data_IF_311035219674
#
_entry.id   IF_311035219674
#
_cell.length_a   1.000
_cell.length_b   1.000
_cell.length_c   1.000
_cell.angle_alpha   90.00
_cell.angle_beta   90.00
_cell.angle_gamma   90.00
#
_symmetry.space_group_name_H-M   'P 1'
#
loop_
_entity.id
_entity.type
_entity.pdbx_description
1 polymer ?
#
# COMPACT_ATOMS: atom_id res chain seq x y z
N UNK A 1 -22.59 34.25 -51.99
CA UNK A 1 -21.39 34.45 -51.62
C UNK A 1 -21.05 34.82 -50.20
N UNK A 2 -20.27 34.24 -49.25
CA UNK A 2 -19.19 33.70 -49.14
C UNK A 2 -18.49 33.82 -48.05
N UNK A 3 -18.73 32.43 -47.07
CA UNK A 3 -18.37 32.27 -46.00
C UNK A 3 -16.37 32.69 -45.85
N UNK A 4 -16.08 33.16 -44.65
CA UNK A 4 -14.64 33.21 -44.01
C UNK A 4 -14.76 33.74 -42.55
N UNK A 5 -14.95 32.72 -41.92
CA UNK A 5 -14.47 32.55 -40.47
C UNK A 5 -13.06 31.41 -40.23
N UNK A 6 -12.19 31.63 -40.67
CA UNK A 6 -11.22 30.91 -39.81
C UNK A 6 -10.27 31.24 -39.14
N UNK A 7 -10.80 30.55 -38.19
CA UNK A 7 -10.01 29.25 -37.37
C UNK A 7 -8.68 29.79 -36.19
N UNK A 8 -9.01 29.91 -34.82
CA UNK A 8 -8.50 30.29 -33.82
C UNK A 8 -8.57 29.13 -32.78
N UNK A 9 -8.64 28.00 -32.81
CA UNK A 9 -8.78 26.91 -32.37
C UNK A 9 -7.38 25.91 -32.08
N UNK A 10 -6.42 25.93 -32.82
CA UNK A 10 -5.16 25.51 -32.73
C UNK A 10 -4.37 25.66 -31.45
N UNK A 11 -4.71 26.55 -30.17
CA UNK A 11 -3.23 27.19 -29.82
C UNK A 11 -3.74 26.24 -28.11
N UNK A 12 -4.70 26.09 -27.57
CA UNK A 12 -4.62 25.30 -26.15
C UNK A 12 -4.21 23.99 -25.80
N UNK A 13 -4.62 23.07 -27.49
CA UNK A 13 -4.16 21.40 -26.88
C UNK A 13 -2.89 21.37 -27.13
N UNK A 14 -1.60 22.05 -27.54
CA UNK A 14 -0.42 22.00 -27.56
C UNK A 14 0.56 21.96 -26.32
N UNK A 15 -0.20 22.60 -25.44
CA UNK A 15 0.42 23.21 -24.31
C UNK A 15 0.25 21.93 -23.02
N UNK A 16 -0.85 21.70 -23.15
CA UNK A 16 -0.87 20.50 -22.19
C UNK A 16 -0.45 19.11 -22.40
N UNK A 17 0.14 19.24 -23.03
CA UNK A 17 0.67 17.93 -23.93
C UNK A 17 2.47 18.07 -23.90
N UNK A 18 2.68 19.10 -23.66
CA UNK A 18 3.87 19.54 -23.51
C UNK A 18 4.65 19.39 -21.92
N UNK A 19 3.51 19.67 -21.17
CA UNK A 19 4.03 19.77 -20.01
C UNK A 19 3.93 18.15 -19.54
N UNK A 20 2.60 16.98 -19.83
CA UNK A 20 2.71 15.73 -19.65
C UNK A 20 3.82 14.92 -20.14
N UNK A 21 4.54 15.42 -21.23
CA UNK A 21 5.91 15.03 -21.77
C UNK A 21 6.93 15.13 -20.84
N UNK A 22 7.17 16.45 -20.17
CA UNK A 22 7.69 17.06 -19.83
C UNK A 22 8.73 15.93 -18.19
N UNK A 23 7.29 15.50 -17.52
CA UNK A 23 7.07 15.59 -16.41
C UNK A 23 7.32 13.54 -16.72
N UNK A 24 7.26 12.94 -17.56
CA UNK A 24 7.61 11.46 -17.95
C UNK A 24 8.95 11.38 -18.15
N UNK A 25 9.77 12.39 -19.23
CA UNK A 25 10.92 12.28 -19.17
C UNK A 25 12.08 12.61 -17.22
N UNK A 26 10.89 13.45 -16.84
CA UNK A 26 11.52 13.50 -15.71
C UNK A 26 11.73 13.18 -14.04
N UNK A 27 10.72 11.86 -14.70
CA UNK A 27 10.72 10.50 -13.67
C UNK A 27 11.78 9.83 -14.02
N UNK A 28 11.29 9.57 -15.55
CA UNK A 28 12.30 8.37 -15.91
C UNK A 28 14.06 8.60 -15.51
N UNK A 29 14.16 9.60 -15.54
CA UNK A 29 16.10 10.32 -15.07
C UNK A 29 15.95 10.58 -13.35
N UNK A 30 14.73 10.51 -13.12
CA UNK A 30 15.29 9.74 -11.46
C UNK A 30 15.16 8.55 -11.25
N UNK A 31 14.22 7.65 -11.69
CA UNK A 31 14.33 5.97 -11.54
C UNK A 31 16.11 5.95 -12.36
N UNK A 32 16.31 6.13 -12.94
CA UNK A 32 17.67 5.92 -13.70
C UNK A 32 18.72 5.86 -12.54
N UNK A 33 18.85 7.33 -11.68
CA UNK A 33 19.40 7.66 -10.74
C UNK A 33 19.35 6.34 -9.42
N UNK A 34 17.83 6.03 -9.00
CA UNK A 34 17.92 5.74 -7.75
C UNK A 34 18.60 4.34 -8.62
N UNK A 35 18.18 3.30 -9.32
CA UNK A 35 18.53 2.44 -10.06
C UNK A 35 19.90 2.07 -9.89
N UNK A 36 20.82 3.58 -10.62
CA UNK A 36 22.15 3.47 -10.76
C UNK A 36 22.89 3.42 -9.43
N UNK A 37 22.07 3.71 -8.22
CA UNK A 37 22.62 4.08 -6.93
C UNK A 37 22.44 2.79 -5.75
N UNK A 38 21.54 1.93 -6.30
CA UNK A 38 21.28 0.60 -5.60
C UNK A 38 22.40 -0.14 -6.54
N UNK A 39 22.63 -0.16 -7.54
CA UNK A 39 23.37 -1.12 -8.15
C UNK A 39 25.28 -1.20 -7.45
N UNK A 40 25.75 0.50 -7.14
CA UNK A 40 26.87 0.69 -6.82
C UNK A 40 26.55 0.41 -5.25
N UNK A 41 25.84 0.02 -4.61
CA UNK A 41 25.75 0.14 -3.43
C UNK A 41 25.78 -1.74 -3.19
N UNK A 42 24.67 -2.61 -4.18
CA UNK A 42 25.07 -3.81 -4.18
C UNK A 42 26.43 -4.42 -4.71
N UNK A 43 27.26 -3.71 -5.19
CA UNK A 43 28.44 -4.45 -5.58
C UNK A 43 29.25 -3.32 -4.43
N UNK A 44 29.14 -2.54 -3.92
CA UNK A 44 30.13 -1.95 -2.42
C UNK A 44 29.91 -3.06 -1.43
N UNK A 45 28.66 -3.49 -1.35
CA UNK A 45 29.12 -4.62 -0.35
C UNK A 45 29.13 -5.89 -0.81
N UNK A 46 29.02 -6.28 -1.89
CA UNK A 46 29.95 -7.07 -2.60
C UNK A 46 31.39 -7.96 -2.49
N UNK A 47 32.15 -6.56 -2.77
CA UNK A 47 33.68 -6.39 -3.19
C UNK A 47 33.56 -6.12 -1.56
N UNK A 48 33.15 -5.08 -0.47
CA UNK A 48 33.70 -5.02 0.77
C UNK A 48 33.35 -6.52 1.39
N UNK A 49 32.43 -7.44 1.11
CA UNK A 49 32.45 -9.03 2.25
C UNK A 49 33.38 -9.87 1.33
N UNK A 50 33.46 -9.26 0.10
CA UNK A 50 34.80 -10.59 -0.41
C UNK A 50 36.07 -10.20 0.08
N UNK A 51 36.37 -8.39 0.37
CA UNK A 51 37.82 -8.41 1.11
C UNK A 51 37.46 -8.31 2.52
N UNK A 52 36.33 -8.64 3.15
CA UNK A 52 36.31 -9.16 4.59
C UNK A 52 36.80 -10.65 4.89
N UNK A 53 36.36 -11.26 4.12
CA UNK A 53 36.39 -12.61 3.49
C UNK A 53 37.46 -13.32 4.02
N UNK A 54 38.35 -12.53 2.67
CA UNK A 54 39.81 -13.00 1.93
C UNK A 54 40.70 -12.83 3.32
N UNK A 55 40.68 -11.51 4.39
CA UNK A 55 40.94 -11.45 5.36
C UNK A 55 40.94 -11.83 6.47
N UNK A 56 39.75 -12.96 6.88
CA UNK A 56 38.92 -13.46 7.73
C UNK A 56 39.97 -14.66 7.60
N UNK A 57 40.32 -15.39 6.10
CA UNK A 57 40.55 -16.39 5.66
C UNK A 57 41.27 -16.52 4.66
N UNK A 58 42.76 -16.70 5.05
CA UNK A 58 43.66 -16.54 4.31
C UNK A 58 43.80 -18.11 3.38
N UNK A 59 44.06 -17.66 2.18
CA UNK A 59 44.14 -18.81 1.08
C UNK A 59 43.40 -19.67 0.54
N UNK A 60 41.64 -18.89 0.76
CA UNK A 60 40.31 -19.46 0.34
C UNK A 60 40.05 -18.72 -0.98
N UNK A 61 38.82 -18.92 -1.36
CA UNK A 61 38.36 -18.09 -2.81
C UNK A 61 36.85 -18.01 -2.26
N UNK A 62 36.36 -16.88 -1.30
CA UNK A 62 35.51 -16.87 -0.93
C UNK A 62 34.60 -16.35 -1.26
N UNK A 63 33.97 -16.47 -2.49
CA UNK A 63 32.94 -16.43 -3.94
C UNK A 63 31.32 -16.36 -2.90
N UNK A 64 30.89 -17.08 -1.41
CA UNK A 64 29.77 -16.87 -1.30
C UNK A 64 29.37 -16.14 -0.51
N UNK A 65 30.35 -15.41 0.36
CA UNK A 65 30.10 -13.94 0.98
C UNK A 65 29.59 -13.27 0.12
N UNK A 66 30.25 -12.52 -0.67
CA UNK A 66 29.81 -11.64 -1.70
C UNK A 66 28.10 -12.02 -2.22
N UNK A 67 27.96 -13.09 -2.55
CA UNK A 67 26.74 -13.51 -3.04
C UNK A 67 26.15 -13.44 -1.51
N UNK A 68 26.30 -13.55 -0.99
CA UNK A 68 25.14 -13.45 0.77
C UNK A 68 25.15 -11.98 0.80
N UNK A 69 26.44 -11.21 0.61
CA UNK A 69 26.07 -9.34 1.30
C UNK A 69 24.94 -9.02 0.04
N UNK A 70 25.34 -9.40 -1.14
CA UNK A 70 24.49 -8.69 -2.49
C UNK A 70 22.83 -9.59 -2.08
N UNK A 71 22.63 -10.38 -1.77
CA UNK A 71 21.12 -10.51 -1.32
C UNK A 71 20.64 -10.02 0.09
N UNK A 72 21.20 -10.10 0.69
CA UNK A 72 21.10 -9.09 2.50
C UNK A 72 20.56 -7.49 1.95
N UNK A 73 21.84 -7.20 1.33
CA UNK A 73 21.28 -5.53 1.22
C UNK A 73 20.21 -5.45 -0.05
N UNK A 74 19.72 -6.10 -0.69
CA UNK A 74 18.06 -6.34 -1.56
C UNK A 74 17.31 -5.86 -0.74
N UNK A 75 17.07 -6.66 0.60
CA UNK A 75 16.22 -7.05 1.62
C UNK A 75 15.99 -5.50 2.46
N UNK A 76 14.50 -5.30 2.80
CA UNK A 76 14.34 -3.85 3.29
C UNK A 76 14.82 -3.90 4.85
N UNK A 77 14.89 -3.18 5.48
CA UNK A 77 15.86 -2.74 6.93
C UNK A 77 14.85 -3.68 7.87
N UNK A 78 13.73 -3.68 7.81
CA UNK A 78 12.34 -4.37 8.52
C UNK A 78 12.63 -5.99 7.96
N UNK A 79 12.99 -6.14 7.31
CA UNK A 79 13.38 -7.85 6.83
C UNK A 79 14.63 -7.93 6.76
N UNK A 80 15.78 -7.48 7.23
CA UNK A 80 16.80 -7.94 6.88
C UNK A 80 17.30 -8.98 8.02
N UNK A 81 16.95 -8.60 9.44
CA UNK A 81 17.55 -9.79 10.58
C UNK A 81 16.72 -11.04 9.95
N UNK A 82 16.10 -10.95 9.80
CA UNK A 82 14.74 -11.89 9.79
C UNK A 82 15.52 -12.89 8.42
N UNK A 83 15.66 -12.21 7.23
CA UNK A 83 15.89 -12.56 5.92
C UNK A 83 17.69 -13.47 6.07
N UNK A 84 18.42 -12.39 6.85
CA UNK A 84 19.89 -12.82 7.20
C UNK A 84 19.84 -14.03 8.33
N UNK A 85 18.82 -14.00 9.14
CA UNK A 85 18.79 -15.82 10.16
C UNK A 85 18.63 -16.41 9.06
N UNK A 86 17.47 -16.39 8.78
CA UNK A 86 17.05 -17.41 7.58
C UNK A 86 17.94 -17.97 6.75
N UNK A 87 18.76 -17.03 6.17
CA UNK A 87 19.95 -17.73 5.59
C UNK A 87 20.95 -18.38 6.13
N UNK A 88 21.58 -17.70 7.35
CA UNK A 88 22.32 -18.55 8.28
C UNK A 88 21.35 -19.90 8.51
N UNK A 89 20.38 -19.95 9.03
CA UNK A 89 20.18 -21.07 9.18
C UNK A 89 20.06 -21.98 8.17
N UNK A 90 19.90 -21.25 7.12
CA UNK A 90 19.75 -22.29 5.99
C UNK A 90 20.47 -23.36 5.41
N UNK A 91 21.75 -22.23 5.41
CA UNK A 91 23.13 -22.75 5.10
C UNK A 91 24.01 -23.54 5.96
N UNK A 92 23.29 -23.56 7.54
CA UNK A 92 23.78 -24.38 8.38
C UNK A 92 23.11 -25.69 8.41
N UNK A 93 21.73 -25.60 8.49
CA UNK A 93 20.71 -26.88 7.76
C UNK A 93 21.62 -27.87 6.53
N UNK A 94 21.37 -27.21 5.46
CA UNK A 94 22.49 -27.05 4.59
C UNK A 94 23.63 -28.38 4.82
N UNK A 95 24.19 -28.10 5.33
CA UNK A 95 25.38 -27.65 5.90
C UNK A 95 25.49 -29.24 6.51
N UNK A 96 24.66 -29.40 7.98
CA UNK A 96 24.66 -30.29 8.68
C UNK A 96 23.36 -31.44 7.93
N UNK A 97 22.88 -31.24 7.27
CA UNK A 97 22.00 -32.38 6.51
C UNK A 97 23.57 -33.48 5.30
N UNK A 98 24.27 -32.59 4.63
CA UNK A 98 25.59 -33.38 3.88
C UNK A 98 26.56 -33.80 4.54
N UNK A 99 26.55 -33.11 5.57
CA UNK A 99 27.91 -34.02 7.02
C UNK A 99 27.18 -35.34 7.50
N UNK A 100 25.77 -35.21 7.50
CA UNK A 100 25.35 -36.34 7.97
C UNK A 100 25.00 -37.51 6.78
N UNK A 101 24.78 -37.25 5.68
CA UNK A 101 24.50 -38.06 4.41
C UNK A 101 26.02 -38.76 3.81
N UNK A 102 27.06 -37.79 4.18
CA UNK A 102 28.30 -37.76 3.59
C UNK A 102 29.08 -39.61 4.59
N UNK A 103 28.56 -39.47 6.10
CA UNK A 103 28.91 -40.60 6.74
C UNK A 103 27.88 -41.75 6.47
N UNK A 104 26.83 -41.74 5.54
CA UNK A 104 26.08 -42.74 6.06
C UNK A 104 25.93 -43.29 4.06
N UNK A 105 26.17 -42.87 2.79
CA UNK A 105 25.60 -43.29 1.69
C UNK A 105 27.24 -42.73 0.75
N UNK A 106 27.74 -43.34 -0.20
CA UNK A 106 28.14 -42.63 -1.05
C UNK A 106 27.47 -41.76 -2.05
N UNK A 107 28.24 -41.04 -2.36
CA UNK A 107 27.75 -40.04 -3.63
C UNK A 107 27.34 -40.93 -4.79
N UNK A 108 25.78 -41.05 -4.81
CA UNK A 108 25.23 -41.85 -6.01
C UNK A 108 24.33 -40.88 -6.81
N UNK A 109 23.87 -40.59 -7.73
CA UNK A 109 22.65 -40.47 -8.17
C UNK A 109 21.32 -40.18 -7.33
N UNK A 110 20.78 -41.66 -6.89
CA UNK A 110 19.47 -41.66 -6.33
C UNK A 110 20.15 -40.74 -4.90
N UNK A 111 21.25 -40.95 -4.12
CA UNK A 111 21.80 -40.90 -3.13
C UNK A 111 21.89 -39.33 -2.55
N UNK A 112 22.13 -38.22 -4.05
CA UNK A 112 21.73 -37.14 -4.09
C UNK A 112 20.22 -36.56 -4.53
N UNK A 113 19.47 -37.43 -5.07
CA UNK A 113 17.92 -36.94 -5.19
C UNK A 113 17.60 -37.22 -3.90
N UNK A 114 17.88 -38.20 -2.95
CA UNK A 114 17.33 -38.44 -1.16
C UNK A 114 18.03 -36.70 -0.83
N UNK A 115 19.12 -36.41 -0.73
CA UNK A 115 19.85 -35.47 -0.06
C UNK A 115 18.97 -34.01 -0.66
N UNK A 116 18.62 -33.86 -1.61
CA UNK A 116 17.98 -32.68 -2.25
C UNK A 116 16.32 -32.49 -2.08
N UNK A 117 16.21 -33.75 -1.70
CA UNK A 117 14.31 -34.21 -1.42
C UNK A 117 14.49 -33.28 0.12
N UNK A 118 15.03 -34.46 0.77
CA UNK A 118 15.18 -34.08 2.26
C UNK A 118 15.20 -32.78 2.95
N UNK A 119 16.29 -32.30 1.67
CA UNK A 119 16.78 -30.90 2.38
C UNK A 119 15.33 -30.02 1.83
N UNK A 120 14.77 -29.87 0.69
CA UNK A 120 13.79 -29.07 0.29
C UNK A 120 12.85 -29.65 1.70
N UNK A 121 12.93 -30.54 1.60
CA UNK A 121 11.66 -30.95 2.64
C UNK A 121 11.37 -30.35 4.44
N UNK A 122 12.75 -30.18 4.85
CA UNK A 122 13.38 -29.12 5.93
C UNK A 122 13.42 -27.86 5.71
N UNK A 123 13.59 -27.77 4.68
CA UNK A 123 13.66 -25.86 3.97
C UNK A 123 12.20 -25.91 4.44
N UNK A 124 11.04 -26.32 3.87
CA UNK A 124 9.60 -26.20 4.17
C UNK A 124 9.57 -26.27 5.37
N UNK A 125 9.36 -27.51 6.40
CA UNK A 125 9.65 -27.63 7.52
C UNK A 125 9.94 -26.38 8.61
N UNK A 126 11.24 -25.71 7.99
CA UNK A 126 12.03 -24.64 9.07
C UNK A 126 11.40 -23.37 8.57
N UNK A 127 10.08 -23.28 7.69
CA UNK A 127 9.30 -21.56 7.29
C UNK A 127 10.73 -20.39 6.59
N UNK A 128 11.85 -21.34 5.76
CA UNK A 128 12.76 -20.49 5.69
C UNK A 128 12.35 -19.40 4.38
N UNK A 129 10.93 -19.24 3.98
CA UNK A 129 10.37 -18.65 2.94
C UNK A 129 11.38 -18.38 1.36
N UNK A 130 11.87 -17.38 1.32
CA UNK A 130 12.86 -16.49 0.01
C UNK A 130 14.19 -17.52 0.30
N UNK A 131 14.76 -18.53 1.23
CA UNK A 131 16.17 -18.76 1.82
C UNK A 131 16.05 -20.34 1.12
N UNK A 132 14.78 -21.00 0.80
CA UNK A 132 14.38 -22.34 0.97
C UNK A 132 15.60 -23.47 0.31
N UNK A 133 15.74 -22.62 -0.70
CA UNK A 133 16.56 -23.26 -1.97
C UNK A 133 17.55 -23.26 -1.55
N UNK A 134 18.44 -22.85 -0.40
CA UNK A 134 19.93 -22.49 -0.26
C UNK A 134 20.21 -23.71 0.80
N UNK A 135 19.15 -24.53 1.36
CA UNK A 135 19.30 -25.47 1.73
C UNK A 135 20.00 -27.01 1.30
N UNK A 136 19.21 -27.14 0.19
CA UNK A 136 20.18 -28.32 -1.23
C UNK A 136 21.04 -27.17 -1.56
N UNK A 137 21.29 -26.37 -1.58
CA UNK A 137 22.26 -26.03 -2.87
C UNK A 137 23.66 -26.01 -1.98
N UNK A 138 23.50 -25.43 -0.73
CA UNK A 138 24.94 -25.69 0.78
C UNK A 138 25.19 -27.22 0.48
N UNK A 139 23.75 -28.15 0.98
CA UNK A 139 24.14 -29.62 1.16
C UNK A 139 24.89 -29.97 -0.15
N UNK A 140 24.63 -29.51 -0.91
CA UNK A 140 25.28 -30.21 -3.02
C UNK A 140 26.69 -30.07 -2.58
N UNK A 141 26.97 -28.26 -2.72
CA UNK A 141 28.27 -27.92 -2.12
C UNK A 141 29.05 -28.28 -1.60
N UNK A 142 28.90 -28.40 -0.02
CA UNK A 142 29.93 -29.47 0.67
C UNK A 142 29.84 -30.96 0.12
N UNK A 143 28.82 -31.70 0.14
CA UNK A 143 29.07 -32.91 -0.43
C UNK A 143 29.76 -32.74 -1.81
N UNK A 144 29.74 -32.45 -2.49
CA UNK A 144 30.37 -32.39 -4.01
C UNK A 144 32.53 -32.21 -3.29
N UNK A 145 32.78 -31.75 -2.10
CA UNK A 145 33.73 -31.48 -1.94
C UNK A 145 34.55 -32.89 -1.55
N UNK A 146 33.72 -33.88 -1.17
CA UNK A 146 34.37 -35.45 -0.65
C UNK A 146 34.17 -35.49 0.65
N UNK A 147 34.30 -36.21 0.87
CA UNK A 147 34.12 -37.02 2.30
C UNK A 147 35.16 -36.61 3.54
N UNK A 148 36.39 -36.56 2.97
CA UNK A 148 37.98 -36.22 3.42
C UNK A 148 37.93 -35.00 3.56
N UNK A 149 37.07 -33.94 3.20
CA UNK A 149 37.61 -32.75 3.05
C UNK A 149 35.53 -31.94 3.52
N UNK A 150 35.31 -32.55 3.86
CA UNK A 150 33.78 -32.56 4.40
C UNK A 150 33.61 -31.10 5.54
N UNK A 151 34.49 -31.35 6.66
CA UNK A 151 34.71 -30.84 7.82
C UNK A 151 35.07 -29.39 7.71
N UNK A 152 36.23 -29.29 6.73
CA UNK A 152 36.86 -28.33 6.76
C UNK A 152 36.17 -27.27 5.66
N UNK A 153 35.07 -28.09 5.01
CA UNK A 153 34.28 -27.45 3.48
C UNK A 153 33.01 -26.79 4.30
N UNK A 154 32.33 -27.59 5.60
CA UNK A 154 31.44 -26.90 6.53
C UNK A 154 31.35 -26.14 6.80
N UNK A 155 32.79 -25.90 7.99
CA UNK A 155 33.09 -24.69 8.72
C UNK A 155 33.50 -23.51 7.87
N UNK A 156 33.72 -23.92 6.21
CA UNK A 156 34.12 -22.43 5.12
C UNK A 156 32.87 -22.22 4.76
N UNK A 157 32.01 -23.29 4.00
CA UNK A 157 30.69 -22.80 4.36
C UNK A 157 29.44 -21.72 5.21
N UNK A 158 30.03 -22.32 6.23
CA UNK A 158 29.40 -21.34 7.40
C UNK A 158 29.73 -20.19 7.70
N UNK A 159 30.87 -20.01 7.63
CA UNK A 159 32.12 -18.72 8.18
C UNK A 159 31.26 -17.90 7.00
N UNK A 160 32.02 -18.27 5.90
CA UNK A 160 31.66 -17.24 4.65
C UNK A 160 30.23 -16.68 4.21
N UNK A 161 29.27 -17.58 4.95
CA UNK A 161 27.79 -17.27 4.88
C UNK A 161 27.63 -16.13 6.32
N UNK A 162 27.95 -16.12 7.14
CA UNK A 162 28.18 -15.46 8.48
C UNK A 162 28.70 -13.66 8.08
N UNK A 163 30.14 -14.54 6.97
CA UNK A 163 30.51 -12.74 6.60
C UNK A 163 29.83 -11.55 5.84
N UNK A 164 29.44 -12.86 4.91
CA UNK A 164 28.41 -12.42 4.05
C UNK A 164 27.60 -11.47 4.68
N UNK A 165 26.69 -12.33 5.49
CA UNK A 165 25.47 -11.68 6.02
C UNK A 165 25.65 -10.31 7.44
N UNK A 166 26.59 -10.61 8.20
CA UNK A 166 27.24 -9.54 8.72
C UNK A 166 27.79 -8.35 7.97
N UNK A 167 28.18 -8.47 6.37
CA UNK A 167 28.85 -7.40 6.18
C UNK A 167 27.63 -6.55 4.91
N UNK A 168 26.18 -7.39 4.73
CA UNK A 168 25.47 -6.69 4.16
C UNK A 168 24.13 -6.17 5.07
N UNK A 169 24.48 -6.55 6.21
CA UNK A 169 23.44 -6.05 7.38
C UNK A 169 24.23 -4.76 7.87
N UNK A 170 25.50 -4.64 7.67
CA UNK A 170 26.28 -3.48 8.26
C UNK A 170 25.98 -2.74 7.28
N UNK A 171 26.40 -3.00 6.08
CA UNK A 171 26.22 -2.26 4.62
C UNK A 171 24.83 -1.73 4.94
N UNK A 172 23.81 -2.37 4.94
CA UNK A 172 22.20 -1.74 5.25
C UNK A 172 21.84 -0.63 6.33
N UNK A 173 22.60 -0.54 7.22
CA UNK A 173 22.52 0.19 8.58
C UNK A 173 23.25 0.94 8.34
N UNK A 174 24.51 1.24 7.74
CA UNK A 174 25.66 2.29 7.36
C UNK A 174 25.12 3.01 6.27
N UNK A 175 24.36 2.67 4.78
CA UNK A 175 24.41 3.38 3.91
C UNK A 175 22.93 2.67 3.55
N UNK A 176 21.36 3.15 4.39
CA UNK A 176 19.89 2.56 3.95
C UNK A 176 19.83 3.90 2.91
N UNK A 177 18.90 2.55 2.25
CA UNK A 177 18.38 3.04 1.06
C UNK A 177 17.20 4.26 1.45
N UNK A 178 17.26 5.18 0.43
CA UNK A 178 16.32 6.30 0.58
C UNK A 178 14.81 5.78 0.88
N UNK A 179 14.02 6.57 1.76
CA UNK A 179 13.05 6.73 2.11
C UNK A 179 11.89 6.60 0.79
N UNK A 180 10.96 5.80 0.04
CA UNK A 180 10.62 6.41 -0.41
C UNK A 180 9.27 7.07 -0.57
N UNK A 181 9.27 7.73 0.28
CA UNK A 181 7.72 8.76 1.30
C UNK A 181 7.31 9.48 -0.31
N UNK A 182 8.59 10.05 -1.51
CA UNK A 182 7.98 10.56 -2.81
C UNK A 182 7.03 10.11 -3.40
N UNK A 183 7.29 8.84 -3.50
CA UNK A 183 6.99 7.95 -4.64
C UNK A 183 5.73 7.41 -4.15
N UNK A 184 5.51 7.14 -2.88
CA UNK A 184 4.08 7.14 -2.54
C UNK A 184 3.54 8.41 -2.53
N UNK A 185 3.52 9.91 -2.23
CA UNK A 185 2.88 10.92 -2.64
C UNK A 185 2.54 11.03 -4.00
N UNK A 186 3.36 10.73 -4.84
CA UNK A 186 2.87 10.98 -6.61
C UNK A 186 1.83 9.90 -6.73
N UNK A 187 2.57 8.71 -6.02
CA UNK A 187 0.84 7.47 -6.44
C UNK A 187 -0.43 7.94 -6.13
N UNK A 188 -0.44 9.07 -4.94
CA UNK A 188 -1.19 9.41 -4.14
C UNK A 188 -2.07 10.88 -5.04
N UNK A 189 -1.05 11.35 -5.38
CA UNK A 189 -1.98 12.49 -6.46
C UNK A 189 -2.23 12.47 -8.05
N UNK A 190 -1.89 10.92 -8.04
CA UNK A 190 -2.06 10.47 -9.27
C UNK A 190 -3.36 9.44 -9.12
N UNK A 191 -3.73 9.39 -8.10
CA UNK A 191 -4.88 8.96 -7.44
C UNK A 191 -5.91 10.36 -7.93
N UNK A 192 -5.83 11.09 -7.08
CA UNK A 192 -6.44 12.34 -6.92
C UNK A 192 -6.84 12.61 -8.44
N UNK A 193 -5.85 12.84 -9.35
CA UNK A 193 -5.84 12.93 -10.87
C UNK A 193 -6.33 12.05 -11.69
N UNK A 194 -6.43 11.34 -11.01
CA UNK A 194 -7.68 9.99 -11.86
C UNK A 194 -8.74 10.27 -11.30
N UNK A 195 -9.23 11.21 -10.62
CA UNK A 195 -10.69 10.99 -9.63
C UNK A 195 -11.17 12.36 -10.18
N UNK A 196 -10.22 13.32 -10.04
CA UNK A 196 -10.96 14.92 -10.97
C UNK A 196 -10.85 14.62 -12.33
N UNK A 197 -10.17 13.57 -13.06
CA UNK A 197 -10.21 13.95 -14.07
C UNK A 197 -11.41 13.27 -14.75
N UNK A 198 -12.08 12.56 -13.97
CA UNK A 198 -13.00 11.91 -14.50
C UNK A 198 -14.29 12.57 -14.22
N UNK A 199 -14.32 13.80 -13.06
CA UNK A 199 -15.36 14.51 -12.87
C UNK A 199 -15.54 15.46 -13.81
N UNK A 200 -14.09 15.74 -14.33
CA UNK A 200 -14.59 16.85 -15.13
C UNK A 200 -14.62 16.38 -16.83
N UNK A 201 -14.30 15.56 -16.98
CA UNK A 201 -14.76 14.28 -18.36
C UNK A 201 -16.34 14.47 -18.10
N UNK A 202 -16.62 13.91 -16.86
CA UNK A 202 -18.65 13.92 -17.04
C UNK A 202 -19.02 15.30 -16.85
N UNK A 203 -18.40 16.01 -16.56
CA UNK A 203 -18.59 17.72 -16.74
C UNK A 203 -19.03 17.76 -18.48
N UNK A 204 -17.67 17.81 -19.01
CA UNK A 204 -18.04 17.94 -20.15
C UNK A 204 -18.89 16.93 -20.90
N UNK A 205 -19.14 16.22 -20.94
CA UNK A 205 -19.68 14.66 -21.62
C UNK A 205 -21.43 14.92 -21.07
N UNK A 206 -21.30 16.02 -19.75
CA UNK A 206 -22.81 15.67 -19.24
C UNK A 206 -23.59 17.18 -20.52
N UNK A 207 -22.53 18.26 -20.34
CA UNK A 207 -22.59 19.35 -20.87
C UNK A 207 -23.04 19.21 -22.95
N UNK A 208 -22.58 18.26 -22.94
CA UNK A 208 -22.52 17.65 -24.68
C UNK A 208 -23.90 16.68 -24.45
N UNK A 209 -24.23 16.01 -23.45
CA UNK A 209 -25.69 15.82 -23.46
C UNK A 209 -27.16 16.26 -23.28
N UNK A 210 -26.83 17.43 -22.60
CA UNK A 210 -27.59 18.52 -22.58
C UNK A 210 -27.82 19.23 -23.64
N UNK A 211 -26.68 19.59 -24.81
CA UNK A 211 -26.67 20.16 -25.90
C UNK A 211 -27.27 19.14 -27.24
N UNK A 212 -27.05 17.76 -27.13
CA UNK A 212 -27.65 17.04 -28.05
C UNK A 212 -28.47 16.42 -27.42
N UNK A 213 -29.02 16.78 -26.56
CA UNK A 213 -30.40 15.90 -26.12
C UNK A 213 -30.42 14.38 -26.74
N UNK A 214 -29.06 14.11 -25.52
CA UNK A 214 -29.23 12.69 -25.36
C UNK A 214 -29.69 12.00 -24.29
N UNK A 215 -29.50 10.31 -24.25
CA UNK A 215 -30.10 10.12 -23.12
C UNK A 215 -29.18 9.86 -21.95
N UNK A 216 -29.44 10.85 -20.54
CA UNK A 216 -28.55 10.97 -19.52
C UNK A 216 -28.23 9.76 -19.04
N UNK A 217 -29.04 8.04 -19.36
CA UNK A 217 -28.18 7.00 -18.51
C UNK A 217 -27.48 6.51 -19.52
N UNK A 218 -27.17 6.46 -20.78
CA UNK A 218 -26.41 6.27 -21.35
C UNK A 218 -25.17 7.02 -21.26
N UNK A 219 -24.54 8.15 -21.33
CA UNK A 219 -24.05 9.14 -21.07
C UNK A 219 -23.20 8.70 -19.85
N UNK A 220 -23.73 8.39 -18.38
CA UNK A 220 -23.29 8.42 -17.57
C UNK A 220 -22.59 6.65 -17.42
N UNK A 221 -23.25 5.60 -17.97
CA UNK A 221 -22.40 4.15 -17.56
C UNK A 221 -21.31 4.22 -17.64
N UNK A 222 -20.51 4.85 -18.82
CA UNK A 222 -18.46 5.13 -18.82
C UNK A 222 -18.51 5.45 -17.78
N UNK A 223 -18.95 6.95 -16.89
CA UNK A 223 -18.45 7.23 -16.25
C UNK A 223 -18.24 6.80 -14.52
N UNK A 224 -19.63 5.72 -14.31
CA UNK A 224 -19.48 4.53 -13.38
C UNK A 224 -18.39 3.51 -13.74
N UNK A 225 -18.13 3.19 -15.14
CA UNK A 225 -17.16 2.04 -15.17
C UNK A 225 -15.79 2.59 -15.27
N UNK A 226 -15.69 3.67 -15.32
CA UNK A 226 -14.24 4.16 -15.12
C UNK A 226 -13.85 4.58 -13.25
N UNK A 227 -15.21 4.94 -12.65
CA UNK A 227 -14.83 4.81 -11.38
C UNK A 227 -14.71 3.41 -10.85
N UNK A 228 -15.04 2.47 -11.03
CA UNK A 228 -15.25 1.62 -10.73
C UNK A 228 -13.60 0.59 -10.52
N UNK A 229 -13.25 1.05 -12.23
CA UNK A 229 -11.90 0.66 -11.95
C UNK A 229 -10.74 1.26 -11.49
N UNK A 230 -11.21 2.66 -11.36
CA UNK A 230 -10.25 3.58 -10.41
C UNK A 230 -10.65 2.89 -8.37
N UNK A 231 -11.44 2.17 -8.29
CA UNK A 231 -11.67 2.13 -6.91
C UNK A 231 -11.26 0.61 -7.01
N UNK A 232 -11.00 0.03 -7.70
CA UNK A 232 -10.65 -1.81 -7.92
C UNK A 232 -8.81 -1.81 -8.10
N UNK A 233 -8.49 -1.02 -8.88
CA UNK A 233 -7.20 -1.06 -9.25
C UNK A 233 -5.68 -0.54 -8.53
N UNK A 234 -6.65 1.17 -8.94
CA UNK A 234 -5.11 2.49 -8.51
C UNK A 234 -5.53 2.62 -7.19
N UNK A 235 -6.60 2.11 -6.37
CA UNK A 235 -7.13 2.36 -4.76
C UNK A 235 -5.81 1.03 -4.14
N UNK A 236 -5.57 -0.23 -4.93
CA UNK A 236 -5.10 -0.98 -3.95
C UNK A 236 -3.45 -0.39 -4.28
N UNK A 237 -2.95 0.19 -5.60
CA UNK A 237 -2.20 0.36 -6.33
C UNK A 237 -1.07 1.60 -5.20
N UNK A 238 -2.24 2.27 -5.37
CA UNK A 238 -1.33 3.50 -3.80
C UNK A 238 -1.18 2.82 -2.11
N UNK A 239 -2.16 2.16 -2.20
CA UNK A 239 -2.18 1.40 -0.59
C UNK A 239 -0.66 0.83 -0.64
N UNK A 240 -0.73 0.06 -1.45
CA UNK A 240 0.87 -0.93 -1.60
C UNK A 240 2.04 -0.08 -1.38
N UNK A 241 1.93 1.03 -2.79
CA UNK A 241 2.83 1.84 -2.79
C UNK A 241 3.23 2.38 -1.24
N UNK A 242 2.52 3.05 -0.29
CA UNK A 242 2.46 4.23 0.79
C UNK A 242 3.04 2.93 1.91
N UNK A 243 2.23 1.27 1.66
CA UNK A 243 2.62 0.11 2.95
C UNK A 243 4.12 -0.12 2.90
N UNK A 244 4.56 0.07 1.68
CA UNK A 244 6.27 -0.10 0.98
C UNK A 244 6.82 0.81 1.93
N UNK A 245 6.76 2.68 1.43
CA UNK A 245 7.31 3.36 1.82
C UNK A 245 7.46 3.23 3.38
N UNK A 246 5.83 3.12 3.98
CA UNK A 246 5.73 2.80 5.99
C UNK A 246 6.97 1.95 6.12
N UNK A 247 7.05 0.44 5.43
CA UNK A 247 8.12 -0.49 5.72
C UNK A 247 9.19 0.34 5.99
N UNK A 248 9.64 0.23 4.25
CA UNK A 248 10.94 0.97 4.21
C UNK A 248 11.35 2.23 5.27
N UNK A 249 10.70 2.84 5.75
CA UNK A 249 11.30 3.95 6.88
C UNK A 249 11.46 3.10 8.46
N UNK A 250 11.01 2.49 9.20
CA UNK A 250 11.09 0.77 10.02
C UNK A 250 12.36 0.75 10.28
N UNK A 251 13.67 0.78 10.99
CA UNK A 251 14.83 0.24 11.22
C UNK A 251 16.01 0.98 10.24
N UNK A 252 15.16 2.36 9.54
CA UNK A 252 16.14 3.06 8.46
C UNK A 252 16.77 4.06 9.19
N UNK A 253 17.99 3.81 9.83
CA UNK A 253 19.07 4.94 10.54
C UNK A 253 18.98 6.47 9.69
N UNK A 254 18.69 6.37 8.01
CA UNK A 254 18.68 7.78 7.95
C UNK A 254 17.42 8.13 7.90
N UNK A 255 16.10 7.80 8.26
CA UNK A 255 14.74 8.64 8.80
C UNK A 255 15.06 8.73 10.21
N UNK A 256 15.98 8.68 11.21
CA UNK A 256 15.69 9.23 12.27
C UNK A 256 15.99 11.04 12.55
N UNK A 257 16.47 11.61 11.24
CA UNK A 257 16.56 13.01 10.95
C UNK A 257 15.40 13.67 10.13
N UNK A 258 14.33 12.29 9.45
CA UNK A 258 13.72 13.06 8.75
C UNK A 258 12.17 13.31 9.45
N UNK A 259 11.39 13.82 9.21
CA UNK A 259 9.89 14.14 9.35
C UNK A 259 9.05 12.56 8.91
N UNK A 260 8.17 11.88 10.09
CA UNK A 260 7.11 11.36 9.73
C UNK A 260 6.26 11.83 9.09
N UNK A 261 6.16 11.56 7.57
CA UNK A 261 4.64 11.78 6.32
C UNK A 261 4.33 10.62 6.30
N UNK A 262 4.41 9.32 7.19
CA UNK A 262 3.44 7.90 7.02
C UNK A 262 1.78 8.55 7.14
N UNK A 263 2.02 9.08 8.65
CA UNK A 263 0.39 9.82 9.19
C UNK A 263 0.12 10.35 8.19
N UNK A 264 0.30 11.51 7.87
CA UNK A 264 -0.08 12.14 6.84
C UNK A 264 -0.43 11.99 5.16
N UNK A 265 -0.12 11.10 4.76
CA UNK A 265 -0.12 10.32 3.44
C UNK A 265 -1.09 9.12 3.80
N UNK A 266 -1.44 8.19 4.81
CA UNK A 266 -2.03 7.19 4.99
C UNK A 266 -3.42 8.27 5.50
N UNK A 267 -3.61 9.09 6.25
CA UNK A 267 -4.62 9.69 6.30
C UNK A 267 -5.39 10.57 4.68
N UNK A 268 -4.68 10.74 4.17
CA UNK A 268 -4.62 11.50 2.41
C UNK A 268 -4.79 10.45 1.71
N UNK A 269 -4.37 9.31 1.98
CA UNK A 269 -5.05 8.45 1.14
C UNK A 269 -6.61 7.85 1.43
N UNK A 270 -6.66 7.78 2.55
CA UNK A 270 -8.19 7.26 2.91
C UNK A 270 -9.22 8.24 2.61
N UNK A 271 -8.73 9.45 2.93
CA UNK A 271 -9.67 10.60 2.12
C UNK A 271 -10.17 10.55 0.95
N UNK A 272 -8.85 9.96 0.30
CA UNK A 272 -9.76 10.05 -1.23
C UNK A 272 -10.22 8.73 -1.80
N UNK A 273 -9.93 7.72 -0.80
CA UNK A 273 -10.26 6.02 -0.92
C UNK A 273 -12.15 6.57 -0.91
N UNK A 274 -12.32 7.62 0.62
CA UNK A 274 -13.43 7.65 0.72
C UNK A 274 -14.52 8.37 -0.47
N UNK A 275 -13.46 9.33 -0.78
CA UNK A 275 -14.10 10.55 -2.18
C UNK A 275 -14.23 9.71 -3.05
N UNK A 276 -13.52 8.80 -3.64
CA UNK A 276 -13.60 8.05 -4.91
C UNK A 276 -14.52 7.01 -4.52
N UNK A 277 -15.03 6.04 -3.99
CA UNK A 277 -16.12 5.34 -3.39
C UNK A 277 -18.05 6.41 -3.31
N UNK A 278 -17.78 7.54 -2.34
CA UNK A 278 -18.81 8.53 -2.97
C UNK A 278 -18.97 9.42 -3.92
N UNK A 279 -18.23 9.45 -5.03
CA UNK A 279 -18.45 9.59 -6.43
C UNK A 279 -18.27 8.42 -7.06
N UNK A 280 -18.03 7.41 -6.99
CA UNK A 280 -18.75 5.96 -7.76
C UNK A 280 -20.44 6.13 -7.24
N UNK A 281 -20.37 5.95 -6.11
CA UNK A 281 -22.19 5.47 -5.56
C UNK A 281 -22.73 7.12 -6.00
N UNK A 282 -22.34 8.31 -6.35
CA UNK A 282 -23.13 9.44 -7.04
C UNK A 282 -22.96 9.05 -9.02
N UNK A 283 -22.59 8.38 -9.24
CA UNK A 283 -22.18 8.21 -10.63
C UNK A 283 -23.63 6.87 -10.61
N UNK A 284 -23.77 6.16 -9.73
CA UNK A 284 -24.62 5.11 -9.83
C UNK A 284 -26.09 5.54 -9.79
N UNK A 285 -25.96 6.23 -9.13
CA UNK A 285 -27.30 6.86 -8.67
C UNK A 285 -27.59 7.89 -9.86
N UNK A 286 -27.26 8.80 -10.40
CA UNK A 286 -27.41 9.59 -11.89
C UNK A 286 -27.68 8.38 -12.70
N UNK A 287 -27.17 7.26 -12.81
CA UNK A 287 -27.66 6.09 -13.96
C UNK A 287 -28.91 5.18 -13.44
N UNK A 288 -29.26 5.05 -12.42
CA UNK A 288 -30.61 4.60 -11.48
C UNK A 288 -31.24 5.49 -11.30
N UNK A 289 -31.36 6.92 -11.41
CA UNK A 289 -32.52 7.68 -11.37
C UNK A 289 -32.70 8.17 -12.66
N UNK A 290 -31.63 8.10 -13.68
CA UNK A 290 -31.97 8.70 -15.14
C UNK A 290 -32.48 7.17 -15.83
N UNK A 291 -32.15 6.32 -15.72
CA UNK A 291 -33.23 5.15 -16.16
C UNK A 291 -34.82 5.17 -15.62
N UNK A 292 -34.78 5.45 -14.58
CA UNK A 292 -35.95 4.56 -13.76
C UNK A 292 -37.47 5.82 -14.01
N UNK A 293 -38.39 5.48 -14.16
CA UNK A 293 -39.89 6.27 -14.72
C UNK A 293 -40.61 6.64 -13.65
N UNK A 294 -40.78 8.08 -13.70
CA UNK A 294 -40.51 9.02 -14.63
C UNK A 294 -39.11 9.12 -14.47
N UNK A 295 -38.27 8.70 -15.99
CA UNK A 295 -36.68 9.42 -16.32
C UNK A 295 -36.61 10.77 -16.11
N UNK A 296 -35.41 11.24 -16.71
CA UNK A 296 -34.92 12.97 -16.44
C UNK A 296 -35.16 13.12 -18.23
N UNK A 297 -36.25 14.07 -17.81
CA UNK A 297 -36.22 14.79 -19.21
C UNK A 297 -35.13 16.04 -19.55
N UNK A 298 -34.21 15.79 -20.61
CA UNK A 298 -33.28 16.43 -20.47
C UNK A 298 -33.49 18.32 -21.07
N UNK A 299 -34.36 18.36 -21.95
CA UNK A 299 -35.12 19.31 -22.19
C UNK A 299 -35.57 20.25 -21.11
N UNK A 300 -36.77 19.91 -20.33
CA UNK A 300 -37.16 20.35 -19.04
C UNK A 300 -36.41 20.62 -17.87
N UNK A 301 -34.95 19.46 -18.21
CA UNK A 301 -33.95 19.84 -16.71
C UNK A 301 -32.67 20.61 -17.28
N UNK A 302 -33.05 21.45 -18.20
CA UNK A 302 -31.28 21.99 -18.85
C UNK A 302 -30.59 23.09 -17.92
N UNK A 303 -31.55 23.25 -17.20
CA UNK A 303 -30.66 24.34 -16.22
C UNK A 303 -29.84 23.41 -15.12
N UNK A 304 -30.48 22.39 -14.62
CA UNK A 304 -30.03 21.74 -13.12
C UNK A 304 -28.79 21.11 -13.57
N UNK A 305 -29.27 20.36 -15.28
CA UNK A 305 -27.99 19.28 -15.79
C UNK A 305 -26.92 20.33 -16.01
N UNK A 306 -27.00 21.53 -16.72
CA UNK A 306 -25.89 22.22 -16.35
C UNK A 306 -25.24 22.70 -15.69
N UNK A 307 -26.12 23.41 -14.08
CA UNK A 307 -25.48 23.21 -12.86
C UNK A 307 -24.89 22.11 -12.28
N UNK A 308 -25.74 20.84 -12.21
CA UNK A 308 -24.15 19.58 -12.10
C UNK A 308 -23.29 19.28 -13.21
N UNK A 309 -23.00 19.84 -14.67
CA UNK A 309 -21.71 19.97 -14.79
C UNK A 309 -21.13 20.63 -14.33
N UNK A 310 -21.23 21.80 -13.80
CA UNK A 310 -20.50 22.96 -12.75
C UNK A 310 -19.98 22.31 -11.52
N UNK A 311 -21.39 21.54 -10.42
CA UNK A 311 -20.59 21.31 -9.82
C UNK A 311 -19.52 20.05 -9.57
N UNK A 312 -19.65 19.11 -10.84
CA UNK A 312 -18.45 18.26 -11.16
C UNK A 312 -17.29 19.25 -11.05
N UNK A 313 -17.07 20.14 -12.11
CA UNK A 313 -16.37 20.55 -12.01
C UNK A 313 -15.21 21.01 -10.93
N UNK A 314 -16.25 22.19 -9.71
CA UNK A 314 -15.87 22.19 -9.06
C UNK A 314 -15.46 20.98 -7.51
N UNK A 315 -16.40 19.19 -7.84
CA UNK A 315 -16.08 18.71 -6.76
C UNK A 315 -14.57 18.38 -7.79
N UNK A 316 -14.44 18.13 -8.87
CA UNK A 316 -12.62 17.70 -9.52
C UNK A 316 -11.95 18.75 -9.12
N UNK A 317 -12.03 19.99 -9.22
CA UNK A 317 -10.96 20.82 -8.47
C UNK A 317 -10.51 20.80 -6.99
N UNK A 318 -11.28 20.66 -6.27
CA UNK A 318 -11.07 20.23 -5.07
C UNK A 318 -10.31 18.86 -4.48
N UNK A 319 -10.69 17.99 -5.38
CA UNK A 319 -9.91 16.29 -5.36
C UNK A 319 -8.57 16.79 -5.76
N UNK A 320 -8.24 17.70 -7.38
CA UNK A 320 -7.03 17.84 -7.34
C UNK A 320 -6.08 18.88 -6.33
N UNK A 321 -6.78 19.99 -5.97
CA UNK A 321 -6.05 20.77 -5.14
C UNK A 321 -5.43 19.77 -3.85
N UNK A 322 -6.59 18.91 -3.25
CA UNK A 322 -6.50 17.97 -1.83
C UNK A 322 -5.12 17.26 -2.57
N UNK A 323 -5.14 16.54 -3.59
CA UNK A 323 -3.87 15.84 -4.07
C UNK A 323 -2.62 16.36 -4.35
N UNK A 324 -2.67 17.53 -4.75
CA UNK A 324 -1.16 18.55 -4.62
C UNK A 324 -0.79 18.52 -3.26
N UNK A 325 -2.04 19.00 -2.29
CA UNK A 325 -1.52 19.56 -0.98
C UNK A 325 -0.58 18.09 -0.49
N UNK A 326 -1.46 16.86 -0.83
CA UNK A 326 -1.11 15.76 -0.10
C UNK A 326 0.83 15.73 -0.48
N UNK A 327 0.84 15.83 -1.46
CA UNK A 327 2.14 15.54 -2.59
C UNK A 327 3.17 16.49 -2.14
N UNK A 328 2.63 17.80 -1.84
CA UNK A 328 3.98 18.86 -0.74
C UNK A 328 3.86 18.52 0.08
N UNK A 329 2.88 17.73 1.06
CA UNK A 329 3.44 17.97 2.36
C UNK A 329 4.57 16.84 2.47
N UNK A 330 4.82 15.78 1.56
CA UNK A 330 5.39 14.74 1.49
C UNK A 330 6.98 15.05 1.34
N UNK A 331 7.06 16.47 0.21
CA UNK A 331 8.28 17.17 -0.12
C UNK A 331 9.39 17.19 1.20
N UNK A 332 10.54 16.94 0.91
CA UNK A 332 11.49 17.13 1.92
C UNK A 332 12.08 18.27 1.99
N UNK A 333 11.38 19.44 1.75
CA UNK A 333 12.17 20.55 1.35
C UNK A 333 10.92 21.88 1.56
N UNK A 334 9.52 21.88 1.73
CA UNK A 334 8.69 22.99 2.28
C UNK A 334 7.52 22.64 3.20
N UNK A 335 7.67 23.14 3.92
CA UNK A 335 6.34 23.80 5.21
C UNK A 335 5.45 23.55 3.80
N UNK A 336 3.60 23.00 4.34
CA UNK A 336 2.59 23.18 3.37
C UNK A 336 2.89 24.48 3.12
N UNK A 337 2.61 25.02 1.55
CA UNK A 337 2.77 26.25 1.37
C UNK A 337 1.54 27.34 1.54
N UNK A 338 1.71 28.58 2.13
CA UNK A 338 0.45 28.84 2.17
C UNK A 338 -0.19 29.16 0.89
N UNK A 339 0.40 28.96 -0.17
CA UNK A 339 -0.26 28.79 -1.41
C UNK A 339 -0.94 27.36 -1.55
N UNK A 340 -0.09 26.76 -0.82
CA UNK A 340 -1.46 25.10 -1.44
C UNK A 340 -2.36 25.00 -0.13
N UNK A 341 -2.44 25.56 0.75
CA UNK A 341 -3.66 26.00 1.76
C UNK A 341 -4.94 26.85 0.90
N UNK A 342 -4.23 27.98 0.57
CA UNK A 342 -5.03 28.78 -0.31
C UNK A 342 -5.63 28.01 -1.38
N UNK A 343 -5.30 27.26 -2.09
CA UNK A 343 -5.94 26.50 -3.64
C UNK A 343 -6.84 25.46 -3.29
N UNK A 344 -6.41 24.92 -1.94
CA UNK A 344 -7.63 23.90 -1.55
C UNK A 344 -8.45 24.65 -1.08
N UNK A 345 -8.77 25.50 -0.18
CA UNK A 345 -9.80 26.06 0.57
C UNK A 345 -10.50 27.43 -0.58
N UNK A 346 -9.79 28.10 -1.45
CA UNK A 346 -10.37 28.26 -2.54
C UNK A 346 -11.38 27.10 -3.51
N UNK A 347 -10.92 26.18 -3.23
CA UNK A 347 -12.43 25.01 -4.00
C UNK A 347 -13.09 24.49 -3.43
N UNK A 348 -12.61 24.45 -2.29
CA UNK A 348 -13.68 23.87 -0.64
C UNK A 348 -14.64 25.15 -0.61
N UNK A 349 -14.51 26.79 -1.15
CA UNK A 349 -15.26 27.58 -1.21
C UNK A 349 -15.96 27.21 -2.41
N UNK A 350 -16.14 27.00 -3.77
CA UNK A 350 -16.33 26.23 -4.86
C UNK A 350 -17.05 25.38 -4.63
N UNK A 351 -16.97 24.60 -3.95
CA UNK A 351 -18.08 23.08 -3.85
C UNK A 351 -19.16 23.52 -2.90
N UNK A 352 -18.88 24.72 -1.91
CA UNK A 352 -19.82 25.49 -1.01
C UNK A 352 -20.83 26.15 -1.89
N UNK A 353 -20.73 26.70 -3.23
CA UNK A 353 -21.26 27.66 -3.65
C UNK A 353 -21.83 27.11 -4.84
N UNK A 354 -20.94 26.01 -5.62
CA UNK A 354 -21.98 24.79 -6.37
C UNK A 354 -22.57 24.25 -5.64
N UNK A 355 -23.11 23.90 -4.32
CA UNK A 355 -24.32 23.66 -3.41
C UNK A 355 -25.37 24.72 -3.38
N UNK A 356 -24.73 25.77 -3.20
CA UNK A 356 -25.88 26.65 -2.92
C UNK A 356 -26.61 26.83 -4.13
N UNK A 357 -25.66 26.74 -5.68
CA UNK A 357 -26.61 26.98 -6.79
C UNK A 357 -27.69 25.92 -7.13
N UNK A 358 -27.03 24.81 -6.91
CA UNK A 358 -28.09 23.39 -6.93
C UNK A 358 -29.00 23.75 -6.05
N UNK A 359 -28.92 24.02 -5.08
CA UNK A 359 -30.42 23.96 -4.31
C UNK A 359 -31.09 25.14 -4.43
N UNK A 360 -30.60 26.33 -5.35
CA UNK A 360 -31.41 27.80 -6.12
C UNK A 360 -32.04 26.83 -7.39
N UNK A 361 -31.58 26.24 -7.66
CA UNK A 361 -32.12 25.09 -9.55
C UNK A 361 -33.42 24.48 -9.15
N UNK A 362 -33.12 23.92 -8.18
CA UNK A 362 -34.43 22.95 -8.12
C UNK A 362 -35.69 23.33 -6.82
N UNK A 363 -35.02 24.68 -6.44
CA UNK A 363 -36.27 25.13 -5.74
C UNK A 363 -37.83 25.63 -7.18
N UNK A 364 -37.32 25.12 -8.21
CA UNK A 364 -38.23 25.43 -9.17
C UNK A 364 -38.16 23.88 -9.87
N UNK A 365 -38.03 22.63 -9.32
CA UNK A 365 -37.67 21.86 -9.95
C UNK A 365 -38.89 20.90 -9.42
N UNK A 366 -39.62 20.65 -10.16
CA UNK A 366 -41.09 19.52 -9.04
C UNK A 366 -41.02 17.68 -9.58
N UNK A 367 -39.64 16.97 -10.08
CA UNK A 367 -39.77 15.94 -10.10
C UNK A 367 -38.77 15.10 -9.31
N UNK A 368 -39.49 13.76 -8.94
CA UNK A 368 -38.90 13.11 -7.51
C UNK A 368 -37.86 12.46 -7.72
N UNK A 369 -37.31 12.63 -9.34
CA UNK A 369 -36.05 12.27 -9.97
C UNK A 369 -34.91 13.18 -9.32
N UNK A 370 -35.39 14.32 -9.91
CA UNK A 370 -33.97 15.71 -9.89
C UNK A 370 -33.73 16.36 -8.17
N UNK A 371 -34.91 15.84 -7.66
CA UNK A 371 -34.65 15.70 -5.88
C UNK A 371 -34.04 14.58 -5.18
N UNK A 372 -33.86 13.25 -5.68
CA UNK A 372 -32.95 12.60 -5.54
C UNK A 372 -31.56 12.36 -5.62
N UNK A 373 -31.23 13.08 -7.28
CA UNK A 373 -30.23 13.10 -7.76
C UNK A 373 -29.35 14.56 -6.76
N UNK A 374 -30.49 15.43 -6.39
CA UNK A 374 -29.90 16.48 -5.56
C UNK A 374 -29.32 15.93 -4.45
N UNK A 375 -30.18 15.14 -3.47
CA UNK A 375 -29.73 14.55 -2.36
C UNK A 375 -28.53 14.00 -2.20
N UNK A 376 -28.79 12.78 -3.60
CA UNK A 376 -27.27 12.24 -3.64
C UNK A 376 -26.11 13.14 -4.05
N UNK A 377 -26.26 14.24 -4.80
CA UNK A 377 -24.74 15.10 -5.17
C UNK A 377 -24.72 15.99 -3.96
N UNK A 378 -25.74 16.29 -3.26
CA UNK A 378 -25.47 17.24 -2.00
C UNK A 378 -24.68 16.39 -0.84
N UNK A 379 -25.21 15.39 -0.88
CA UNK A 379 -24.49 14.35 0.37
C UNK A 379 -22.65 14.47 -0.26
N UNK A 380 -22.74 13.68 -1.48
CA UNK A 380 -21.50 13.69 -2.05
C UNK A 380 -20.61 14.82 -1.26
N UNK A 381 -21.22 16.13 -2.56
CA UNK A 381 -20.40 17.55 -1.66
C UNK A 381 -19.84 17.47 -0.45
N UNK A 382 -20.74 16.90 0.70
CA UNK A 382 -20.57 17.17 1.95
C UNK A 382 -19.65 16.29 2.28
N UNK A 383 -19.38 14.71 1.79
CA UNK A 383 -18.44 13.96 2.55
C UNK A 383 -17.35 14.28 1.87
N UNK A 384 -17.07 14.79 0.19
CA UNK A 384 -16.27 14.97 -0.04
C UNK A 384 -15.28 16.43 0.87
N UNK A 385 -16.34 17.09 1.58
CA UNK A 385 -15.45 18.63 2.01
C UNK A 385 -15.30 18.11 3.10
N UNK A 386 -15.91 17.27 3.88
CA UNK A 386 -15.50 16.54 5.55
C UNK A 386 -14.04 16.08 5.12
N UNK A 387 -14.00 14.90 4.49
CA UNK A 387 -12.34 14.13 4.17
C UNK A 387 -11.34 15.41 3.91
N UNK A 388 -11.72 16.50 3.33
CA UNK A 388 -11.00 17.55 2.22
C UNK A 388 -10.49 18.71 3.77
N UNK A 389 -11.32 18.51 4.34
CA UNK A 389 -11.04 19.72 5.84
C UNK A 389 -9.47 19.97 6.12
N UNK A 390 -9.32 20.93 6.23
CA UNK A 390 -7.94 20.88 6.84
C UNK A 390 -7.81 20.67 8.40
N UNK A 391 -8.96 21.33 8.86
CA UNK A 391 -8.87 21.69 10.72
C UNK A 391 -8.82 19.67 10.92
N UNK A 392 -10.00 19.24 10.29
CA UNK A 392 -10.00 17.55 10.40
C UNK A 392 -8.51 17.12 10.47
N UNK A 393 -7.96 17.16 9.25
CA UNK A 393 -6.88 16.71 8.85
C UNK A 393 -5.67 16.92 10.30
N UNK A 394 -5.70 18.24 10.70
CA UNK A 394 -4.84 18.68 11.40
C UNK A 394 -5.03 17.84 12.82
N UNK A 395 -6.14 17.84 13.13
CA UNK A 395 -6.77 17.05 14.12
C UNK A 395 -6.15 15.53 14.39
N UNK A 396 -6.75 14.90 13.21
CA UNK A 396 -6.05 13.42 13.37
C UNK A 396 -4.90 13.59 13.55
N UNK A 397 -4.09 13.86 12.29
CA UNK A 397 -2.63 14.02 12.29
C UNK A 397 -1.61 14.12 13.75
N UNK A 398 -2.38 14.97 15.21
CA UNK A 398 -1.81 15.38 16.26
C UNK A 398 -2.35 14.48 17.19
N UNK A 399 -3.41 13.47 16.96
CA UNK A 399 -4.17 12.14 17.51
C UNK A 399 -2.94 10.76 16.97
N UNK A 400 -2.94 11.21 15.91
CA UNK A 400 -2.19 9.92 15.62
C UNK A 400 -0.35 9.78 15.69
N UNK A 401 0.14 11.37 15.99
CA UNK A 401 1.28 11.96 16.33
C UNK A 401 1.44 11.33 18.32
N UNK A 402 0.63 11.30 18.87
CA UNK A 402 0.43 11.42 19.97
C UNK A 402 0.21 9.69 20.27
N UNK A 403 -0.45 8.99 19.89
CA UNK A 403 -0.56 7.05 19.96
C UNK A 403 0.74 6.75 19.47
N UNK A 404 1.70 7.40 18.17
CA UNK A 404 3.04 6.63 18.16
C UNK A 404 3.98 6.84 19.29
N UNK A 405 3.81 8.25 20.38
CA UNK A 405 4.83 8.38 21.25
C UNK A 405 4.30 7.59 22.51
N UNK A 406 2.70 7.00 22.72
CA UNK A 406 2.82 6.88 23.52
C UNK A 406 2.79 5.01 24.07
N UNK A 407 3.47 4.47 22.75
CA UNK A 407 4.01 3.18 22.86
C UNK A 407 5.34 2.88 23.20
N UNK A 408 6.10 2.58 24.81
CA UNK A 408 6.72 2.48 25.00
C UNK A 408 7.61 1.04 24.52
N UNK A 409 8.40 1.61 24.38
CA UNK A 409 9.21 0.15 23.48
C UNK A 409 8.57 -1.44 24.81
N UNK A 410 7.74 -1.98 24.45
CA UNK A 410 7.88 -3.08 25.45
C UNK A 410 9.57 -3.57 25.39
N UNK A 411 10.44 -3.57 26.24
CA UNK A 411 11.18 -4.69 26.90
C UNK A 411 10.67 -5.43 28.03
N UNK A 412 11.07 -6.58 27.33
CA UNK A 412 9.99 -7.94 27.78
C UNK A 412 10.12 -7.66 29.27
N UNK A 413 9.19 -7.91 30.09
CA UNK A 413 8.97 -8.44 31.56
C UNK A 413 9.75 -9.44 31.54
N UNK A 414 10.24 -9.70 33.08
CA UNK A 414 10.21 -10.95 33.01
C UNK A 414 8.97 -12.12 33.41
N UNK A 415 9.13 -13.22 32.48
CA UNK A 415 8.12 -13.77 32.68
C UNK A 415 7.42 -14.08 33.86
N UNK A 416 5.97 -13.22 34.13
CA UNK A 416 5.37 -13.58 35.71
C UNK A 416 5.15 -15.14 35.64
N UNK A 417 5.12 -15.91 36.45
CA UNK A 417 4.86 -17.01 37.16
C UNK A 417 3.17 -17.06 36.92
N UNK A 418 2.82 -17.77 36.61
CA UNK A 418 1.08 -18.17 35.85
C UNK A 418 0.87 -18.88 37.14
N UNK A 419 -0.33 -17.81 37.84
CA UNK A 419 -1.14 -18.08 38.85
C UNK A 419 -1.50 -19.85 39.08
N UNK A 420 -1.27 -20.38 40.30
CA UNK A 420 -1.40 -22.04 40.51
C UNK A 420 -2.73 -20.90 40.32
N UNK A 421 -3.42 -22.70 39.84
CA UNK A 421 -5.48 -23.00 39.39
C UNK A 421 -5.56 -23.16 40.83
N UNK A 422 -6.28 -22.05 41.14
CA UNK A 422 -7.64 -23.03 42.25
C UNK A 422 -8.77 -24.24 41.82
N UNK A 423 -7.96 -24.79 40.54
CA UNK A 423 -8.75 -26.36 40.19
C UNK A 423 -8.93 -27.62 41.11
N UNK A 424 -7.67 -27.54 41.81
CA UNK A 424 -7.59 -28.19 43.44
C UNK A 424 -8.60 -28.00 43.72
N UNK A 425 -8.96 -26.90 44.15
CA UNK A 425 -9.84 -26.90 45.62
C UNK A 425 -10.87 -27.13 45.09
N UNK A 426 -11.90 -26.96 44.00
CA UNK A 426 -12.80 -26.81 43.20
C UNK A 426 -13.39 -28.46 43.51
N UNK A 427 -12.81 -28.90 43.29
CA UNK A 427 -12.78 -30.95 42.68
C UNK A 427 -13.12 -31.46 44.44
N UNK A 428 -12.50 -30.50 45.49
CA UNK A 428 -13.13 -31.45 46.86
C UNK A 428 -14.70 -31.16 47.45
N UNK A 429 -14.95 -29.83 46.81
CA UNK A 429 -16.46 -29.84 47.19
C UNK A 429 -17.31 -30.20 46.72
N UNK A 430 -16.88 -30.67 45.25
CA UNK A 430 -18.46 -31.54 44.58
C UNK A 430 -18.93 -32.66 45.04
N UNK A 431 -18.59 -33.10 46.43
CA UNK A 431 -19.15 -34.66 46.52
C UNK A 431 -20.12 -34.66 47.28
N UNK A 432 -20.99 -33.32 47.88
CA UNK A 432 -21.55 -33.64 48.62
C UNK A 432 -22.86 -32.74 48.13
N UNK A 433 -23.88 -33.86 47.71
CA UNK A 433 -25.23 -32.65 47.29
C UNK A 433 -26.32 -33.83 47.03
N UNK A 434 -27.18 -34.01 48.15
CA UNK A 434 -28.15 -35.29 47.29
C UNK A 434 -29.20 -35.01 46.43
N UNK A 435 -29.39 -35.70 45.72
CA UNK A 435 -30.34 -35.49 44.50
C UNK A 435 -31.89 -35.18 45.20
N UNK A 436 -32.69 -34.27 44.84
CA UNK A 436 -34.35 -34.44 44.88
C UNK A 436 -35.05 -34.89 44.43
N UNK A 437 -36.06 -35.77 45.38
CA UNK A 437 -36.76 -36.50 44.70
C UNK A 437 -38.19 -35.71 44.31
N UNK A 438 -38.26 -36.83 43.17
CA UNK A 438 -39.15 -36.45 41.95
C UNK A 438 -40.48 -37.23 42.56
N UNK A 439 -41.66 -35.98 42.98
CA UNK A 439 -43.09 -36.59 43.51
C UNK A 439 -44.17 -36.91 42.43
N UNK A 440 -44.63 -38.08 42.99
CA UNK A 440 -45.77 -39.07 42.52
C UNK A 440 -47.03 -38.16 42.32
N UNK A 441 -48.38 -38.11 41.45
CA UNK A 441 -49.68 -37.68 41.49
C UNK A 441 -49.88 -36.71 40.64
N UNK A 442 -50.81 -36.83 40.02
CA UNK A 442 -51.84 -37.75 39.67
C UNK A 442 -53.16 -36.98 39.24
N UNK A 443 -53.72 -37.67 38.11
CA UNK A 443 -55.00 -37.27 37.64
C UNK A 443 -56.02 -36.23 38.22
N UNK A 444 -56.95 -35.69 37.26
CA UNK A 444 -57.84 -35.79 36.25
C UNK A 444 -58.59 -34.02 36.57
N UNK A 445 -59.94 -33.95 35.68
CA UNK A 445 -60.31 -34.84 34.14
C UNK A 445 -61.04 -33.80 33.38
N UNK A 446 -62.03 -34.69 32.94
CA UNK A 446 -63.13 -34.21 31.95
C UNK A 446 -63.76 -33.35 31.11
N UNK A 447 -64.30 -33.43 29.80
CA UNK A 447 -64.86 -32.33 29.04
C UNK A 447 -64.97 -32.66 27.37
#
# INVERSE_FOLDING_TARGET
MGRQTRDDSSGSSSRSWRHAVGDRLGQLRKDGRASAASSVRITIAAVASYVVATLVFPGSLPLLAPLTAMLVVQVTPVSLLASGVERVVAVVTGVALAVAFASVAPLEWWSLGILIFVSVVIGHLLRLGANLLEVPISAMLVLGVGAFSAESAAWDRIAETLVGAAVGVLGNLLFPPKVASGTAADSIDDLAGQVSGLLDRAAEELADTVTQRQDLAVAARPWLDRARRITEENLALSASALAHAEQGRRLNVRALGTPDVGPGLRQGLEALEHSALAVRSMFRTVIDVSAGPPGIDVEESEDVLLGLAQTFRELAAGIAAFGALVRNEAGTAKRLGAGDIRALSEALEGMSEARARLDDLLMSADTPALAELQAVVATTIRRLSAEMDLQQRVRRQIQLGQESRTRPAYLGRPAEKPPRSDAEEAIAEAETLPLPRLGRGGRHPQG
#
